data_IF_482268386468
#
_entry.id   IF_482268386468
#
_cell.length_a   1.000
_cell.length_b   1.000
_cell.length_c   1.000
_cell.angle_alpha   90.00
_cell.angle_beta   90.00
_cell.angle_gamma   90.00
#
_symmetry.space_group_name_H-M   'P 1'
#
loop_
_entity.id
_entity.type
_entity.pdbx_description
1 polymer ?
#
# COMPACT_ATOMS: atom_id res chain seq x y z
N UNK A 1 6.97 -13.86 -6.96
CA UNK A 1 5.20 -13.40 -6.54
C UNK A 1 5.22 -12.11 -7.50
N UNK A 2 3.53 -12.58 -8.41
CA UNK A 2 2.99 -11.46 -8.66
C UNK A 2 2.27 -10.69 -7.79
N UNK A 3 2.29 -9.44 -8.13
CA UNK A 3 1.49 -8.57 -7.30
C UNK A 3 0.50 -8.19 -8.19
N UNK A 4 -1.29 -8.26 -7.84
CA UNK A 4 -2.19 -8.02 -8.66
C UNK A 4 -2.84 -6.49 -7.81
N UNK A 5 -3.23 -5.77 -8.63
CA UNK A 5 -4.05 -4.75 -8.06
C UNK A 5 -5.25 -5.27 -6.89
N UNK A 6 -5.11 -3.97 -5.84
CA UNK A 6 -5.77 -4.66 -4.94
C UNK A 6 -5.57 -5.54 -3.78
N UNK A 7 -3.96 -6.13 -4.41
CA UNK A 7 -3.52 -6.92 -2.68
C UNK A 7 -3.26 -5.91 -1.78
N UNK A 8 -2.82 -6.80 -0.63
CA UNK A 8 -2.06 -5.59 0.72
C UNK A 8 -1.09 -6.71 1.00
N UNK A 9 0.08 -6.15 1.28
CA UNK A 9 0.89 -6.75 1.60
C UNK A 9 2.13 -5.68 2.09
N UNK A 10 3.10 -6.49 2.80
CA UNK A 10 4.56 -5.94 3.65
C UNK A 10 4.98 -4.83 2.93
N UNK A 11 6.03 -3.51 2.96
CA UNK A 11 6.49 -3.09 2.04
C UNK A 11 7.07 -2.30 3.05
N UNK A 12 8.76 -2.70 2.98
CA UNK A 12 9.81 -1.77 3.64
C UNK A 12 9.86 -0.39 3.04
N UNK A 13 9.60 0.82 3.51
CA UNK A 13 9.76 2.02 3.61
C UNK A 13 11.18 2.37 3.98
N UNK A 14 12.13 1.78 4.23
CA UNK A 14 13.13 2.48 4.47
C UNK A 14 14.53 2.30 3.40
N UNK A 15 15.64 3.31 3.57
CA UNK A 15 15.20 4.36 4.20
C UNK A 15 14.54 5.59 3.59
N UNK A 16 14.11 6.60 4.09
CA UNK A 16 12.63 7.55 4.59
C UNK A 16 13.32 8.52 4.48
N UNK A 17 13.38 10.15 3.88
CA UNK A 17 13.81 10.97 4.08
C UNK A 17 12.73 11.97 4.57
N UNK A 18 12.86 12.33 5.63
CA UNK A 18 12.32 13.46 6.05
C UNK A 18 10.80 13.19 6.80
N UNK A 19 9.60 13.55 6.04
CA UNK A 19 8.43 13.05 6.83
C UNK A 19 7.50 12.03 5.71
N UNK A 20 8.71 11.50 5.17
CA UNK A 20 7.86 10.16 4.17
C UNK A 20 7.15 9.22 4.96
N UNK A 21 6.50 8.39 4.46
CA UNK A 21 6.70 6.86 4.91
C UNK A 21 7.93 6.21 5.30
N UNK A 22 7.76 5.79 6.71
CA UNK A 22 9.25 4.85 7.04
C UNK A 22 8.49 3.63 7.47
N UNK A 23 9.76 2.92 7.88
CA UNK A 23 9.90 1.21 8.26
C UNK A 23 9.09 0.30 7.35
N UNK A 24 8.41 -0.96 8.10
CA UNK A 24 7.72 -2.25 7.20
C UNK A 24 6.22 -1.43 7.70
N UNK A 25 5.55 -1.83 6.22
CA UNK A 25 4.24 -1.65 6.75
C UNK A 25 3.00 -1.93 5.82
N UNK A 26 1.80 -2.42 6.31
CA UNK A 26 0.83 -3.21 4.76
C UNK A 26 0.81 -1.72 4.17
N UNK A 27 0.65 -2.29 2.61
CA UNK A 27 0.61 -1.46 1.61
C UNK A 27 -0.78 -1.87 0.65
N UNK A 28 -1.35 -1.02 -0.15
CA UNK A 28 -2.39 -1.39 -1.08
C UNK A 28 -1.44 -1.17 -2.76
N UNK A 29 -2.11 -2.56 -3.54
CA UNK A 29 -1.30 -2.51 -4.75
C UNK A 29 -1.89 -1.21 -5.44
N UNK A 30 -1.85 -0.32 -5.78
CA UNK A 30 -2.72 0.34 -6.89
C UNK A 30 -2.84 0.55 -8.44
N UNK A 31 -1.51 -0.02 -9.15
CA UNK A 31 -1.00 0.12 -10.15
C UNK A 31 -1.90 -1.67 -11.09
N UNK A 32 -2.60 -1.14 -12.51
CA UNK A 32 -3.17 -2.34 -12.94
C UNK A 32 -1.82 -3.60 -13.24
N UNK A 33 -2.56 -4.77 -13.25
CA UNK A 33 -1.36 -5.95 -13.35
C UNK A 33 -0.37 -5.86 -14.16
N UNK A 34 -0.38 -5.35 -15.95
CA UNK A 34 0.22 -5.06 -16.42
C UNK A 34 1.67 -4.72 -16.11
N UNK A 35 1.40 -3.18 -15.13
CA UNK A 35 3.07 -2.73 -14.86
C UNK A 35 3.67 -3.54 -13.68
N UNK A 36 3.12 -4.81 -12.90
CA UNK A 36 3.56 -5.15 -12.27
C UNK A 36 4.17 -6.42 -13.51
N UNK A 37 3.32 -7.04 -13.98
CA UNK A 37 3.23 -7.85 -15.45
C UNK A 37 5.10 -7.63 -16.53
N UNK A 38 5.09 -6.59 -16.94
CA UNK A 38 5.79 -6.04 -17.89
C UNK A 38 6.74 -5.10 -16.98
N UNK A 39 7.19 -4.28 -16.01
CA UNK A 39 7.66 -3.37 -15.37
C UNK A 39 8.18 -3.92 -14.25
N UNK A 40 7.86 -5.12 -13.88
CA UNK A 40 8.61 -5.68 -12.57
C UNK A 40 8.75 -4.65 -11.11
N UNK A 41 7.58 -3.54 -11.51
CA UNK A 41 7.44 -2.56 -10.35
C UNK A 41 5.61 -2.51 -10.53
N UNK A 42 5.38 -1.81 -8.97
CA UNK A 42 4.26 -1.69 -8.22
C UNK A 42 3.91 -0.24 -7.97
N UNK A 43 2.64 0.56 -8.19
CA UNK A 43 2.52 1.58 -7.35
C UNK A 43 1.61 1.47 -5.93
N UNK A 44 2.02 1.95 -4.98
CA UNK A 44 1.60 1.40 -3.76
C UNK A 44 0.47 2.49 -2.84
N UNK A 45 -0.32 2.91 -2.23
CA UNK A 45 -0.63 3.26 -1.14
C UNK A 45 -0.50 2.95 0.35
N UNK A 46 0.60 3.53 0.80
CA UNK A 46 0.78 2.73 2.11
C UNK A 46 -0.49 2.86 3.03
N UNK A 47 -1.00 1.81 3.81
CA UNK A 47 -1.68 1.69 5.18
C UNK A 47 -1.20 2.63 6.63
N UNK A 48 -2.05 2.99 7.21
CA UNK A 48 -1.61 3.17 8.67
C UNK A 48 -2.69 3.34 9.62
N UNK A 49 -2.14 2.36 10.60
CA UNK A 49 -3.10 2.42 11.79
C UNK A 49 -3.69 3.68 12.34
N UNK A 50 -2.93 4.89 12.24
CA UNK A 50 -3.66 6.17 12.60
C UNK A 50 -4.41 6.75 12.02
N UNK A 51 -5.76 6.60 12.52
CA UNK A 51 -6.43 7.88 12.00
C UNK A 51 -6.29 9.02 11.87
N UNK A 52 -6.79 9.83 10.48
CA UNK A 52 -6.52 11.07 10.10
C UNK A 52 -7.56 11.30 9.27
N UNK A 53 -8.48 12.52 9.84
CA UNK A 53 -9.24 13.72 9.23
C UNK A 53 -8.86 14.14 8.08
N UNK A 54 -8.22 13.56 7.02
CA UNK A 54 -8.03 14.43 5.55
C UNK A 54 -8.29 13.58 4.02
N UNK A 55 -8.75 14.41 3.22
CA UNK A 55 -9.55 13.78 2.14
C UNK A 55 -8.89 12.99 1.29
N UNK A 56 -7.79 12.71 1.48
CA UNK A 56 -6.76 11.38 0.95
C UNK A 56 -6.70 10.66 1.79
N UNK A 57 -7.19 10.08 2.67
CA UNK A 57 -7.63 9.28 3.62
C UNK A 57 -8.82 8.41 3.35
N UNK A 58 -8.57 7.00 3.30
CA UNK A 58 -9.94 6.54 2.79
C UNK A 58 -9.32 4.96 4.25
N UNK A 59 -10.81 5.27 4.50
CA UNK A 59 -11.34 4.65 6.01
C UNK A 59 -11.01 3.12 5.32
N UNK A 60 -10.40 2.17 5.76
CA UNK A 60 -10.50 0.56 5.66
C UNK A 60 -11.65 -0.06 6.62
N UNK A 61 -12.57 -0.82 5.77
CA UNK A 61 -13.16 -1.70 6.59
C UNK A 61 -12.85 -2.94 7.31
N UNK A 62 -12.95 -3.33 8.55
CA UNK A 62 -12.43 -5.00 9.07
C UNK A 62 -13.09 -6.07 7.52
N UNK A 63 -12.75 -6.66 7.03
CA UNK A 63 -13.31 -7.85 6.60
C UNK A 63 -14.31 -8.33 7.68
N UNK A 64 -15.50 -8.41 7.25
CA UNK A 64 -16.39 -9.76 7.78
C UNK A 64 -15.31 -11.22 7.77
N UNK A 65 -15.03 -11.46 9.27
CA UNK A 65 -14.54 -12.53 8.81
C UNK A 65 -15.62 -13.56 8.81
N UNK A 66 -15.46 -14.24 7.58
CA UNK A 66 -16.24 -15.93 7.12
C UNK A 66 -15.67 -16.83 7.86
#
# INVERSE_FOLDING_TARGET
MVVSQGDIFYVDFNPSLGHKQKNRRPALALSHDLVAHFGGLTIVAPISSTEQNYLMYHLLKTTNAV
#
